data_IF_659041712895
#
_entry.id   IF_659041712895
#
_cell.length_a   1.000
_cell.length_b   1.000
_cell.length_c   1.000
_cell.angle_alpha   90.00
_cell.angle_beta   90.00
_cell.angle_gamma   90.00
#
_symmetry.space_group_name_H-M   'P 1'
#
loop_
_entity.id
_entity.type
_entity.pdbx_description
1 polymer ?
#
# COMPACT_ATOMS: atom_id res chain seq x y z
N UNK A 1 19.54 2.85 -15.91
CA UNK A 1 19.26 1.48 -15.34
C UNK A 1 18.82 1.68 -13.78
N UNK A 2 18.21 1.15 -13.30
CA UNK A 2 16.90 1.06 -12.14
C UNK A 2 17.76 0.09 -11.11
N UNK A 3 17.99 1.26 -10.02
CA UNK A 3 19.02 0.44 -8.82
C UNK A 3 18.26 -0.45 -8.05
N UNK A 4 18.01 -1.90 -8.08
CA UNK A 4 17.64 -2.91 -7.66
C UNK A 4 17.79 -3.00 -5.97
N UNK A 5 18.58 -2.12 -5.47
CA UNK A 5 18.98 -1.90 -3.79
C UNK A 5 17.39 -0.64 -3.46
N UNK A 6 17.04 -0.01 -4.22
CA UNK A 6 15.61 0.95 -3.24
C UNK A 6 14.75 0.24 -3.33
N UNK A 7 14.29 -0.53 -4.48
CA UNK A 7 12.83 -1.83 -4.34
C UNK A 7 13.37 -2.81 -2.91
N UNK A 8 14.59 -3.65 -3.23
CA UNK A 8 14.66 -4.33 -1.65
C UNK A 8 14.22 -3.70 -0.51
N UNK A 9 15.40 -2.54 -0.27
CA UNK A 9 15.10 -1.88 0.98
C UNK A 9 13.30 -1.20 1.45
N UNK A 10 12.92 -0.79 0.36
CA UNK A 10 11.19 -0.90 0.46
C UNK A 10 10.65 -2.30 0.97
N UNK A 11 10.85 -3.61 -0.08
CA UNK A 11 10.80 -4.61 0.65
C UNK A 11 9.98 -5.36 1.96
N UNK A 12 11.93 -4.39 2.17
CA UNK A 12 11.79 -5.08 3.91
C UNK A 12 10.62 -4.37 4.49
N UNK A 13 10.94 -2.72 4.19
CA UNK A 13 9.87 -1.71 5.28
C UNK A 13 8.56 -2.02 4.79
N UNK A 14 8.10 -2.42 3.76
CA UNK A 14 6.93 -2.90 3.92
C UNK A 14 6.01 -3.61 4.90
N UNK A 15 6.45 -4.15 5.84
CA UNK A 15 6.11 -5.06 7.10
C UNK A 15 5.77 -3.93 7.89
N UNK A 16 5.70 -2.40 7.69
CA UNK A 16 5.61 -0.87 8.82
C UNK A 16 6.08 -1.20 9.83
N UNK A 17 7.05 -1.60 10.02
CA UNK A 17 7.85 -1.94 11.73
C UNK A 17 9.17 -0.92 11.16
N UNK A 18 9.85 -0.55 12.54
CA UNK A 18 11.00 0.12 12.49
C UNK A 18 11.76 -1.23 12.66
N UNK A 19 13.17 -0.88 11.29
CA UNK A 19 14.32 -1.61 11.19
C UNK A 19 15.61 -0.93 11.57
N UNK A 20 16.46 -1.70 12.10
CA UNK A 20 18.03 -0.38 11.88
C UNK A 20 18.58 -0.59 10.48
N UNK A 21 19.45 0.33 11.14
CA UNK A 21 20.01 0.65 9.30
C UNK A 21 21.02 -0.80 8.87
N UNK A 22 21.74 -1.25 10.06
CA UNK A 22 22.69 -2.78 9.93
C UNK A 22 21.35 -3.67 9.48
N UNK A 23 20.46 -3.52 9.60
CA UNK A 23 19.46 -5.00 9.45
C UNK A 23 19.22 -4.98 7.57
N UNK A 24 18.55 -3.55 7.52
CA UNK A 24 18.33 -3.22 6.35
C UNK A 24 19.65 -3.19 5.16
N UNK A 25 20.76 -2.80 5.60
CA UNK A 25 22.30 -3.14 5.00
C UNK A 25 22.14 -4.26 4.30
N UNK A 26 22.21 -5.08 5.82
CA UNK A 26 22.14 -6.82 5.45
C UNK A 26 21.10 -7.50 4.60
N UNK A 27 19.94 -7.11 4.97
CA UNK A 27 18.80 -7.95 4.03
C UNK A 27 18.53 -7.29 2.47
N UNK A 28 19.50 -5.97 1.80
CA UNK A 28 20.02 -6.10 0.66
C UNK A 28 21.44 -6.16 -0.01
N UNK A 29 22.14 -7.29 1.35
CA UNK A 29 23.19 -7.29 1.05
C UNK A 29 24.41 -7.12 1.04
N UNK A 30 24.77 -6.04 2.11
CA UNK A 30 25.89 -4.94 2.52
C UNK A 30 26.25 -5.64 3.66
N UNK A 31 27.42 -5.72 4.14
CA UNK A 31 27.93 -5.61 5.28
C UNK A 31 27.83 -4.73 6.11
N UNK A 32 27.68 -3.27 5.76
CA UNK A 32 27.61 -2.00 6.04
C UNK A 32 26.65 -0.66 5.53
N UNK A 33 26.85 -0.56 7.16
CA UNK A 33 25.47 0.44 6.52
C UNK A 33 25.56 1.86 5.92
N UNK A 34 26.85 2.12 5.97
CA UNK A 34 27.95 3.05 5.24
C UNK A 34 27.19 2.93 3.44
N UNK A 35 27.21 1.43 3.22
CA UNK A 35 27.06 1.21 1.78
C UNK A 35 25.56 1.64 1.03
N UNK A 36 24.59 1.76 2.17
CA UNK A 36 23.32 1.97 2.07
C UNK A 36 22.57 3.65 2.15
N UNK A 37 23.37 4.28 2.83
CA UNK A 37 23.35 5.54 3.24
C UNK A 37 22.96 6.77 2.38
N UNK A 38 23.23 6.60 1.03
CA UNK A 38 22.58 7.30 0.28
C UNK A 38 21.12 6.94 -0.57
N UNK A 39 20.36 5.69 -0.05
CA UNK A 39 19.24 5.26 -0.43
C UNK A 39 18.63 5.43 0.56
N UNK A 40 18.82 5.72 2.09
CA UNK A 40 18.37 5.99 2.86
C UNK A 40 17.80 7.53 3.28
N UNK A 41 18.98 8.39 3.10
CA UNK A 41 18.73 9.64 2.56
C UNK A 41 17.68 10.12 1.51
N UNK A 42 17.95 9.46 0.44
CA UNK A 42 16.92 9.96 -0.54
C UNK A 42 15.43 9.20 -0.40
N UNK A 43 15.42 8.07 0.18
CA UNK A 43 14.48 7.51 1.33
C UNK A 43 13.75 8.82 2.32
N UNK A 44 14.61 9.24 3.13
CA UNK A 44 14.30 10.34 4.27
C UNK A 44 13.72 11.50 3.32
N UNK A 45 14.94 12.05 2.09
CA UNK A 45 13.86 13.53 1.78
C UNK A 45 12.71 13.40 0.74
N UNK A 46 12.46 11.96 0.68
CA UNK A 46 11.38 11.67 -0.28
C UNK A 46 10.33 11.94 0.87
N UNK A 47 10.71 11.74 2.26
CA UNK A 47 9.30 11.70 3.30
C UNK A 47 8.70 9.86 3.15
N UNK A 48 9.69 8.66 2.32
CA UNK A 48 8.78 7.49 2.55
C UNK A 48 9.18 7.02 3.84
N UNK A 49 10.38 7.36 4.63
CA UNK A 49 10.58 6.18 5.86
C UNK A 49 10.68 8.24 6.97
N UNK A 50 10.42 7.84 8.15
CA UNK A 50 11.23 8.10 9.01
C UNK A 50 12.47 7.42 9.70
N UNK A 51 13.64 8.45 9.88
CA UNK A 51 14.97 7.96 10.78
C UNK A 51 14.79 8.71 12.28
N UNK A 52 15.16 7.44 13.04
CA UNK A 52 14.64 7.97 14.60
C UNK A 52 16.89 7.25 14.71
N UNK A 53 17.35 7.89 16.21
CA UNK A 53 18.27 7.62 16.84
C UNK A 53 17.57 6.72 17.55
N UNK A 54 18.17 5.34 17.83
CA UNK A 54 17.62 4.34 18.88
C UNK A 54 18.26 3.97 20.17
N UNK A 55 18.84 5.34 20.79
CA UNK A 55 19.40 5.25 22.20
C UNK A 55 20.73 4.83 22.28
N UNK A 56 21.32 3.65 21.57
CA UNK A 56 22.68 3.44 20.78
C UNK A 56 23.84 4.03 20.13
N UNK A 57 25.27 4.98 20.76
CA UNK A 57 25.50 5.91 20.20
C UNK A 57 25.62 5.57 18.64
N UNK A 58 25.25 6.38 18.02
CA UNK A 58 25.14 6.53 16.41
C UNK A 58 24.20 5.48 15.56
N UNK A 59 23.25 4.58 15.91
CA UNK A 59 22.53 4.33 15.39
C UNK A 59 20.94 4.59 15.63
N UNK A 60 20.74 4.64 14.17
CA UNK A 60 18.92 4.59 13.82
C UNK A 60 18.31 3.55 12.97
N UNK A 61 17.17 3.81 13.32
CA UNK A 61 15.50 3.25 13.39
C UNK A 61 15.34 3.66 12.14
N UNK A 62 14.87 2.96 10.88
CA UNK A 62 14.35 3.83 9.52
C UNK A 62 12.80 3.11 9.83
N UNK A 63 11.56 3.29 9.33
CA UNK A 63 10.36 2.90 9.97
C UNK A 63 9.52 4.02 8.04
N UNK A 64 8.59 3.11 7.63
CA UNK A 64 7.73 3.86 6.60
C UNK A 64 7.24 4.83 7.29
N UNK A 65 6.97 6.30 6.97
CA UNK A 65 5.70 6.67 6.75
C UNK A 65 4.69 6.29 6.94
N UNK A 66 3.43 5.78 7.66
CA UNK A 66 2.34 5.14 7.04
C UNK A 66 1.02 6.16 7.21
N UNK A 67 1.13 7.16 5.80
CA UNK A 67 -0.07 8.20 6.13
C UNK A 67 -0.34 7.90 4.58
N UNK A 68 -1.36 8.45 4.15
CA UNK A 68 -2.27 8.48 3.02
C UNK A 68 -1.27 8.91 1.92
N UNK A 69 -0.82 10.13 2.15
CA UNK A 69 -0.17 10.57 1.51
C UNK A 69 1.53 10.18 0.75
N UNK A 70 2.15 9.46 1.62
CA UNK A 70 3.34 8.80 1.61
C UNK A 70 2.59 7.68 0.86
N UNK A 71 1.69 6.68 1.56
CA UNK A 71 1.42 5.66 1.04
C UNK A 71 1.58 5.55 -0.78
N UNK A 72 0.68 6.84 -1.35
CA UNK A 72 0.20 7.72 -2.51
C UNK A 72 2.08 7.51 -3.26
N UNK A 73 2.72 8.38 -2.98
CA UNK A 73 3.83 8.33 -3.13
C UNK A 73 4.76 7.78 -3.04
N UNK A 74 5.08 6.17 -2.24
CA UNK A 74 5.61 4.85 -2.90
C UNK A 74 4.65 4.38 -3.54
N UNK A 75 3.81 4.05 -3.98
CA UNK A 75 2.74 3.43 -5.09
C UNK A 75 2.61 3.78 -6.18
N UNK A 76 3.05 5.20 -6.77
CA UNK A 76 3.14 5.88 -7.59
C UNK A 76 4.88 6.01 -8.34
N UNK A 77 5.91 5.83 -7.16
CA UNK A 77 7.06 5.63 -7.77
C UNK A 77 7.17 4.56 -9.00
N UNK A 78 8.37 5.48 -10.19
CA UNK A 78 8.27 3.84 -11.21
C UNK A 78 9.24 3.49 -10.91
N UNK A 79 9.73 3.56 -10.07
CA UNK A 79 11.00 2.46 -9.42
C UNK A 79 10.22 1.42 -8.74
N UNK A 80 8.76 1.19 -8.13
CA UNK A 80 8.40 0.49 -6.99
C UNK A 80 7.41 -0.15 -8.08
N UNK A 81 7.31 -0.28 -9.53
CA UNK A 81 6.00 -0.55 -10.24
C UNK A 81 5.96 -1.87 -10.28
N UNK A 82 6.99 -2.95 -9.96
CA UNK A 82 6.95 -4.23 -9.89
C UNK A 82 6.54 -5.13 -8.46
N UNK A 83 6.93 -3.72 -7.40
CA UNK A 83 6.43 -4.18 -6.17
C UNK A 83 4.92 -4.19 -5.57
N UNK A 84 4.09 -3.02 -6.81
CA UNK A 84 2.78 -2.18 -6.15
C UNK A 84 2.29 -3.39 -5.77
N UNK A 85 1.86 -4.48 -6.09
CA UNK A 85 0.53 -5.86 -5.32
C UNK A 85 1.34 -6.03 -4.11
N UNK A 86 2.56 -5.84 -3.99
CA UNK A 86 2.65 -6.13 -2.58
C UNK A 86 2.58 -4.61 -1.77
N UNK A 87 2.71 -3.74 -2.48
CA UNK A 87 2.55 -2.58 -1.04
C UNK A 87 1.09 -2.40 -0.95
N UNK A 88 0.28 -3.03 -1.67
CA UNK A 88 -1.32 -2.53 -1.97
C UNK A 88 -1.60 -3.95 -0.88
N UNK A 89 -0.81 -5.23 -0.79
CA UNK A 89 -1.25 -6.35 -0.14
C UNK A 89 -1.06 -6.08 1.59
N UNK A 90 -0.29 -5.06 1.93
CA UNK A 90 0.58 -4.49 3.27
C UNK A 90 -0.53 -4.57 3.91
N UNK A 91 -0.58 -5.09 5.38
CA UNK A 91 -1.74 -4.62 6.42
C UNK A 91 -2.14 -3.30 7.20
N UNK A 92 -1.02 -2.14 6.39
CA UNK A 92 -1.53 -0.89 6.21
C UNK A 92 -1.80 -0.40 5.37
N UNK A 93 -1.95 -0.45 4.39
CA UNK A 93 -2.32 -0.15 3.04
C UNK A 93 -4.15 -0.06 2.63
N UNK A 94 -4.46 -1.26 2.90
CA UNK A 94 -5.74 -1.35 2.60
C UNK A 94 -6.39 0.25 3.59
N UNK A 95 -6.29 0.23 5.11
CA UNK A 95 -7.15 1.16 5.76
C UNK A 95 -6.91 2.51 5.22
N UNK A 96 -5.55 2.63 5.00
CA UNK A 96 -5.13 4.19 4.51
C UNK A 96 -5.99 5.01 3.52
N UNK A 97 -6.97 3.82 2.71
CA UNK A 97 -7.67 4.18 1.55
C UNK A 97 -9.09 3.98 1.62
N UNK A 98 -9.36 3.16 2.68
CA UNK A 98 -10.18 2.50 2.77
C UNK A 98 -11.82 2.28 3.78
N UNK A 99 -11.31 3.10 4.92
CA UNK A 99 -12.03 3.58 5.84
C UNK A 99 -12.81 4.02 5.81
N UNK A 100 -13.16 4.79 4.95
CA UNK A 100 -14.42 5.70 4.49
C UNK A 100 -15.68 4.65 3.90
N UNK A 101 -15.08 3.85 3.80
CA UNK A 101 -15.78 2.52 2.96
C UNK A 101 -16.40 1.56 3.73
N UNK A 102 -16.11 1.15 5.27
CA UNK A 102 -16.34 0.41 5.83
C UNK A 102 -18.23 0.85 6.53
N UNK A 103 -18.35 1.93 5.72
CA UNK A 103 -19.96 2.23 6.38
C UNK A 103 -20.91 1.43 5.44
N UNK A 104 -20.53 1.13 3.90
CA UNK A 104 -20.97 0.86 3.13
C UNK A 104 -21.70 -0.90 3.22
N UNK A 105 -22.57 -1.03 2.78
CA UNK A 105 -24.05 -2.03 3.49
C UNK A 105 -23.54 -3.27 2.89
N UNK A 106 -23.95 -4.20 3.53
CA UNK A 106 -23.47 -6.06 3.37
C UNK A 106 -22.03 -6.53 3.20
N UNK A 107 -21.59 -6.99 2.11
CA UNK A 107 -20.27 -7.19 2.00
C UNK A 107 -18.97 -6.51 1.25
N UNK A 108 -19.63 -4.98 1.07
CA UNK A 108 -19.33 -4.26 0.17
C UNK A 108 -17.71 -4.57 0.47
N UNK A 109 -17.49 -3.84 2.07
CA UNK A 109 -16.31 -2.88 2.61
C UNK A 109 -15.09 -3.73 2.34
N UNK A 110 -15.58 -5.45 2.49
CA UNK A 110 -14.83 -6.65 2.37
C UNK A 110 -14.26 -7.00 0.71
N UNK A 111 -15.68 -6.81 0.06
CA UNK A 111 -15.48 -6.72 -1.84
C UNK A 111 -14.02 -5.76 -1.96
N UNK A 112 -14.18 -5.03 -1.60
CA UNK A 112 -13.72 -3.37 -2.23
C UNK A 112 -12.10 -3.67 -1.74
N UNK A 113 -12.27 -4.46 -0.66
CA UNK A 113 -10.85 -4.44 0.16
C UNK A 113 -10.18 -5.63 -0.64
N UNK A 114 -11.04 -6.53 -1.06
CA UNK A 114 -10.18 -7.66 -1.78
C UNK A 114 -9.81 -7.26 -3.39
N UNK A 115 -10.65 -6.06 -3.83
CA UNK A 115 -10.17 -6.15 -5.22
C UNK A 115 -8.89 -5.32 -5.14
N UNK A 116 -9.17 -4.09 -4.26
CA UNK A 116 -8.19 -2.89 -4.04
C UNK A 116 -6.77 -3.90 -4.21
N UNK A 117 -6.67 -4.95 -2.99
CA UNK A 117 -5.70 -5.76 -3.00
C UNK A 117 -5.25 -6.31 -4.25
N UNK A 118 -5.97 -7.02 -5.20
CA UNK A 118 -5.83 -7.48 -6.54
C UNK A 118 -5.43 -6.92 -7.80
N UNK A 119 -6.14 -5.82 -7.51
CA UNK A 119 -6.11 -4.71 -9.03
C UNK A 119 -5.59 -3.18 -9.05
N UNK A 120 -4.87 -3.13 -10.13
CA UNK A 120 -4.08 -1.19 -9.31
C UNK A 120 -5.20 -0.65 -10.03
N UNK A 121 -5.97 -1.12 -11.28
CA UNK A 121 -6.92 -0.11 -11.91
C UNK A 121 -8.34 -0.16 -10.89
N UNK A 122 -8.27 -0.94 -10.05
CA UNK A 122 -9.53 -0.56 -9.00
C UNK A 122 -8.76 0.08 -8.21
N UNK A 123 -8.15 -0.34 -7.27
CA UNK A 123 -6.96 1.04 -6.68
C UNK A 123 -7.01 2.34 -7.06
N UNK A 124 -6.52 2.89 -8.44
CA UNK A 124 -6.87 4.24 -9.16
C UNK A 124 -8.23 4.61 -9.11
N UNK A 125 -9.31 3.66 -9.50
CA UNK A 125 -10.92 3.99 -9.25
C UNK A 125 -11.19 4.44 -8.04
N UNK A 126 -10.83 3.76 -6.64
CA UNK A 126 -11.40 3.66 -5.45
C UNK A 126 -10.38 5.25 -4.88
N UNK A 127 -9.14 5.42 -5.60
CA UNK A 127 -8.24 6.45 -5.00
C UNK A 127 -8.82 8.04 -5.57
N UNK A 128 -9.73 8.06 -6.89
CA UNK A 128 -10.31 8.87 -7.16
C UNK A 128 -11.37 9.07 -6.65
N UNK A 129 -12.52 7.69 -6.57
CA UNK A 129 -13.76 8.12 -5.89
C UNK A 129 -13.45 8.72 -4.13
N UNK A 130 -13.50 9.63 -4.37
CA UNK A 130 -13.13 9.60 -2.20
C UNK A 130 -14.52 9.72 -1.60
N UNK A 131 -15.23 9.35 -1.81
CA UNK A 131 -16.46 9.45 -0.95
C UNK A 131 -17.59 7.94 -1.35
N UNK A 132 -18.23 7.33 -0.21
CA UNK A 132 -19.38 6.05 -0.38
C UNK A 132 -20.07 6.09 -1.23
N UNK A 133 -20.30 7.24 -1.08
CA UNK A 133 -21.71 7.34 -2.13
C UNK A 133 -21.48 7.75 -3.93
N UNK A 134 -20.66 8.26 -3.81
CA UNK A 134 -19.93 8.06 -5.07
C UNK A 134 -19.72 6.51 -5.81
N UNK A 135 -18.63 5.88 -4.72
CA UNK A 135 -18.63 4.41 -5.34
C UNK A 135 -20.08 3.75 -5.27
N UNK A 136 -20.91 3.95 -4.14
CA UNK A 136 -22.18 3.26 -4.21
C UNK A 136 -23.22 4.20 -5.66
N UNK A 137 -22.88 4.80 -6.19
CA UNK A 137 -24.08 5.29 -7.34
C UNK A 137 -23.74 4.20 -8.46
N UNK A 138 -22.23 4.44 -8.16
CA UNK A 138 -20.94 3.39 -9.92
C UNK A 138 -21.81 1.67 -9.48
N UNK A 139 -21.27 1.59 -8.32
CA UNK A 139 -21.76 0.27 -8.52
C UNK A 139 -22.66 -0.55 -8.10
N UNK A 140 -23.67 0.19 -7.20
CA UNK A 140 -25.23 -0.13 -7.07
C UNK A 140 -26.40 -1.04 -8.11
N UNK A 141 -26.43 -0.09 -9.52
CA UNK A 141 -26.95 -0.42 -10.39
C UNK A 141 -26.57 -1.52 -10.68
N UNK A 142 -24.95 -2.21 -11.24
CA UNK A 142 -25.10 -3.47 -11.10
C UNK A 142 -24.84 -4.80 -9.91
N UNK A 143 -24.72 -4.16 -9.05
CA UNK A 143 -24.70 -4.80 -7.63
C UNK A 143 -26.47 -5.23 -7.85
N UNK A 144 -27.47 -4.63 -7.45
CA UNK A 144 -28.79 -4.42 -7.49
C UNK A 144 -29.41 -5.40 -8.36
N UNK A 145 -28.92 -5.11 -9.87
CA UNK A 145 -29.58 -6.28 -10.64
C UNK A 145 -29.01 -7.92 -10.50
N UNK A 146 -27.94 -7.87 -9.69
CA UNK A 146 -27.84 -9.47 -9.50
C UNK A 146 -28.64 -9.57 -8.50
N UNK A 147 -28.77 -8.68 -7.35
CA UNK A 147 -30.27 -9.25 -6.43
C UNK A 147 -31.38 -9.33 -6.94
N UNK A 148 -31.58 -8.50 -7.88
CA UNK A 148 -33.22 -8.94 -8.48
C UNK A 148 -33.15 -9.94 -9.29
N UNK A 149 -31.89 -11.28 -9.67
CA UNK A 149 -31.81 -12.02 -10.10
C UNK A 149 -31.02 -13.50 -9.06
N UNK A 150 -31.42 -12.69 -8.11
CA UNK A 150 -31.36 -13.83 -6.91
C UNK A 150 -29.84 -14.33 -6.50
N UNK A 151 -28.85 -13.76 -7.33
CA UNK A 151 -27.55 -14.01 -7.54
C UNK A 151 -26.72 -13.49 -6.33
N UNK A 152 -26.35 -14.48 -4.97
CA UNK A 152 -25.71 -14.09 -3.70
C UNK A 152 -24.43 -14.69 -4.25
N UNK A 153 -23.98 -14.60 -5.09
CA UNK A 153 -22.88 -15.56 -5.47
C UNK A 153 -21.63 -14.19 -5.47
N UNK A 154 -20.59 -14.34 -4.25
CA UNK A 154 -19.87 -13.33 -3.61
C UNK A 154 -18.77 -12.80 -5.06
N UNK A 155 -18.42 -13.85 -5.36
CA UNK A 155 -17.36 -14.11 -6.72
C UNK A 155 -17.96 -13.10 -8.03
N UNK A 156 -19.28 -13.26 -7.98
CA UNK A 156 -19.76 -12.76 -9.53
C UNK A 156 -19.96 -11.24 -8.80
N UNK A 157 -20.96 -10.79 -8.23
CA UNK A 157 -20.90 -9.28 -7.28
C UNK A 157 -19.30 -8.77 -7.66
N UNK A 158 -17.99 -9.75 -7.06
CA UNK A 158 -16.65 -8.66 -7.18
C UNK A 158 -16.67 -8.25 -8.73
N UNK A 159 -16.89 -9.63 -10.08
CA UNK A 159 -16.59 -9.40 -11.00
C UNK A 159 -17.31 -8.05 -11.62
N UNK A 160 -18.46 -7.78 -11.08
CA UNK A 160 -19.36 -6.41 -11.43
C UNK A 160 -18.39 -5.29 -10.89
N UNK A 161 -17.79 -5.35 -9.96
CA UNK A 161 -16.57 -4.43 -10.00
C UNK A 161 -15.64 -4.48 -10.63
N UNK A 162 -15.13 -5.29 -11.26
CA UNK A 162 -13.87 -5.01 -12.59
C UNK A 162 -14.56 -4.44 -13.59
#
# INVERSE_FOLDING_TARGET
MKSPVKERLIRILLDGNPHSELVLAQGVGFLRVASIQRWLRTFENARFIVRKANGIHGEYTCQLILDRDSARKIYSYSEFRQIRQLIRTAPWFSPLFLDTFETLPGDLPLVIKKMVQQSHTFFEIIEKYDTPERIWEVYHPCLFINELQGIQNEEFNAWCLY
#
